data_IF_519685501211
#
_entry.id   IF_519685501211
#
_cell.length_a   1.000
_cell.length_b   1.000
_cell.length_c   1.000
_cell.angle_alpha   90.00
_cell.angle_beta   90.00
_cell.angle_gamma   90.00
#
_symmetry.space_group_name_H-M   'P 1'
#
loop_
_entity.id
_entity.type
_entity.pdbx_description
1 polymer ?
#
# COMPACT_ATOMS: atom_id res chain seq x y z
N UNK A 1 -14.55 -8.12 -34.56
CA UNK A 1 -13.54 -7.27 -33.92
C UNK A 1 -13.32 -7.84 -32.89
N UNK A 2 -12.14 -8.49 -32.22
CA UNK A 2 -11.76 -9.31 -31.30
C UNK A 2 -11.22 -8.21 -30.40
N UNK A 3 -12.40 -8.39 -29.29
CA UNK A 3 -11.83 -7.12 -27.67
C UNK A 3 -10.90 -7.79 -27.28
N UNK A 4 -9.47 -6.63 -27.38
CA UNK A 4 -8.52 -7.42 -26.65
C UNK A 4 -8.85 -7.96 -24.78
N UNK A 5 -9.13 -9.28 -24.81
CA UNK A 5 -8.28 -9.67 -23.27
C UNK A 5 -8.39 -8.91 -22.86
N UNK A 6 -8.77 -8.03 -21.85
CA UNK A 6 -8.03 -7.59 -20.70
C UNK A 6 -7.66 -8.37 -19.52
N UNK A 7 -6.24 -8.56 -20.18
CA UNK A 7 -6.00 -9.90 -18.79
C UNK A 7 -6.22 -9.13 -17.67
N UNK A 8 -6.59 -10.33 -16.68
CA UNK A 8 -7.97 -10.10 -15.44
C UNK A 8 -6.47 -9.46 -14.83
N UNK A 9 -6.80 -8.08 -14.09
CA UNK A 9 -5.43 -7.48 -13.21
C UNK A 9 -5.60 -8.49 -12.34
N UNK A 10 -4.36 -8.95 -11.96
CA UNK A 10 -4.01 -9.93 -10.96
C UNK A 10 -4.45 -9.07 -9.52
N UNK A 11 -5.46 -9.30 -9.33
CA UNK A 11 -6.33 -8.83 -7.64
C UNK A 11 -5.15 -8.87 -6.92
N UNK A 12 -4.24 -7.66 -6.42
CA UNK A 12 -3.22 -7.15 -5.95
C UNK A 12 -3.95 -8.03 -4.25
N UNK A 13 -2.31 -8.13 -3.67
CA UNK A 13 -3.02 -9.55 -2.58
C UNK A 13 -3.28 -8.30 -1.02
N UNK A 14 -3.17 -7.10 -1.62
CA UNK A 14 -2.87 -6.36 -0.84
C UNK A 14 -4.31 -5.26 -0.91
N UNK A 15 -5.11 -5.32 -2.07
CA UNK A 15 -6.24 -4.73 -2.23
C UNK A 15 -7.32 -4.39 -1.08
N UNK A 16 -7.46 -5.19 -0.32
CA UNK A 16 -8.63 -4.75 0.55
C UNK A 16 -7.53 -3.78 1.45
N UNK A 17 -6.34 -4.11 1.73
CA UNK A 17 -5.56 -2.84 2.28
C UNK A 17 -5.15 -1.67 2.01
N UNK A 18 -5.35 -1.35 0.87
CA UNK A 18 -5.32 -0.35 -0.37
C UNK A 18 -6.63 0.37 0.07
N UNK A 19 -7.67 -0.49 -0.23
CA UNK A 19 -9.06 -0.07 -0.01
C UNK A 19 -9.30 0.48 1.37
N UNK A 20 -9.05 0.33 2.65
CA UNK A 20 -9.02 0.82 3.94
C UNK A 20 -7.92 2.12 3.99
N UNK A 21 -6.63 1.77 3.50
CA UNK A 21 -5.90 3.11 3.32
C UNK A 21 -6.69 4.42 3.21
N UNK A 22 -7.25 4.34 1.76
CA UNK A 22 -8.54 5.42 1.50
C UNK A 22 -9.27 5.53 1.59
N UNK A 23 -10.02 4.49 2.37
CA UNK A 23 -11.04 4.79 3.28
C UNK A 23 -10.73 5.71 4.53
N UNK A 24 -9.42 5.82 5.34
CA UNK A 24 -9.05 5.98 6.69
C UNK A 24 -8.70 7.59 5.86
N UNK A 25 -8.19 7.79 4.99
CA UNK A 25 -7.71 8.68 4.56
C UNK A 25 -9.19 10.18 4.37
N UNK A 26 -10.16 9.38 3.98
CA UNK A 26 -11.22 10.33 4.19
C UNK A 26 -12.22 10.80 5.52
N UNK A 27 -11.47 10.14 6.31
CA UNK A 27 -11.69 9.80 7.61
C UNK A 27 -11.29 10.99 8.75
N UNK A 28 -9.49 10.76 8.49
CA UNK A 28 -9.10 11.00 9.84
C UNK A 28 -8.03 12.16 8.81
N UNK A 29 -7.37 12.72 9.72
CA UNK A 29 -6.17 13.70 8.90
C UNK A 29 -5.09 12.78 9.00
N UNK A 30 -4.56 13.79 7.26
CA UNK A 30 -3.23 12.87 6.54
C UNK A 30 -1.84 12.13 7.51
N UNK A 31 -2.12 13.43 8.73
CA UNK A 31 -1.16 12.79 9.55
C UNK A 31 -0.99 11.62 10.32
N UNK A 32 -2.42 11.43 10.50
CA UNK A 32 -2.92 9.92 11.94
C UNK A 32 -3.06 9.17 10.93
N UNK A 33 -3.47 8.99 9.10
CA UNK A 33 -3.88 7.80 8.95
C UNK A 33 -2.93 7.19 8.25
N UNK A 34 -1.98 6.80 9.04
CA UNK A 34 -0.83 6.12 9.28
C UNK A 34 -1.43 4.14 9.04
N UNK A 35 -1.10 3.32 8.62
CA UNK A 35 -1.85 2.20 9.23
C UNK A 35 -0.48 0.99 8.82
N UNK A 36 -0.38 0.36 10.11
CA UNK A 36 0.55 -0.44 9.94
C UNK A 36 0.20 -1.83 8.67
N UNK A 37 1.17 -2.51 8.07
CA UNK A 37 1.34 -3.37 6.90
C UNK A 37 0.39 -4.90 7.65
N UNK A 38 -0.52 -5.13 6.36
CA UNK A 38 -0.85 -6.30 6.81
C UNK A 38 0.06 -7.53 7.31
N UNK A 39 0.05 -8.24 7.65
CA UNK A 39 0.99 -9.09 8.54
C UNK A 39 2.38 -9.36 8.41
N UNK A 40 2.77 -8.01 8.83
CA UNK A 40 4.26 -7.63 8.45
C UNK A 40 4.77 -8.83 9.69
N UNK A 41 4.53 -9.14 10.80
CA UNK A 41 5.36 -9.85 11.50
C UNK A 41 6.14 -10.74 10.71
N UNK A 42 5.00 -11.37 9.91
CA UNK A 42 5.99 -11.97 8.97
C UNK A 42 6.70 -11.76 7.95
N UNK A 43 6.52 -10.61 7.79
CA UNK A 43 8.02 -10.45 6.57
C UNK A 43 9.19 -10.13 7.25
N UNK A 44 10.51 -10.31 6.44
CA UNK A 44 11.44 -9.86 6.75
C UNK A 44 11.86 -8.57 6.97
N UNK A 45 12.81 -7.78 7.65
CA UNK A 45 12.82 -6.28 7.54
C UNK A 45 13.83 -5.94 6.59
N UNK A 46 14.09 -6.63 5.61
CA UNK A 46 14.41 -6.14 4.19
C UNK A 46 13.32 -6.10 3.09
N UNK A 47 12.31 -7.02 3.15
CA UNK A 47 11.02 -6.98 2.76
C UNK A 47 10.08 -5.72 3.04
N UNK A 48 10.14 -5.48 4.26
CA UNK A 48 9.49 -4.09 4.81
C UNK A 48 10.34 -3.19 4.52
N UNK A 49 11.48 -2.80 4.15
CA UNK A 49 12.31 -1.64 3.20
C UNK A 49 11.83 -1.78 2.10
N UNK A 50 12.09 -2.92 1.29
CA UNK A 50 11.80 -2.93 0.01
C UNK A 50 9.83 -2.35 -0.28
N UNK A 51 9.01 -3.01 0.56
CA UNK A 51 7.90 -2.56 0.20
C UNK A 51 7.66 -1.19 0.62
N UNK A 52 8.27 -0.63 1.59
CA UNK A 52 8.37 1.31 1.70
C UNK A 52 8.54 2.01 0.37
N UNK A 53 9.44 1.04 -0.27
CA UNK A 53 10.26 1.74 -1.22
C UNK A 53 9.61 1.62 -2.74
N UNK A 54 8.97 0.60 -2.53
CA UNK A 54 8.17 0.60 -3.69
C UNK A 54 6.32 1.03 -3.84
N UNK A 55 6.17 1.47 -2.26
CA UNK A 55 4.76 1.97 -1.78
C UNK A 55 5.35 3.90 -2.26
N UNK A 56 6.54 4.25 -1.99
CA UNK A 56 7.24 5.78 -2.43
C UNK A 56 7.75 5.57 -4.27
N UNK A 57 7.54 4.97 -4.48
CA UNK A 57 7.39 4.84 -6.31
C UNK A 57 6.30 4.51 -6.98
N UNK A 58 5.06 4.23 -5.99
CA UNK A 58 4.65 4.21 -6.77
C UNK A 58 4.41 2.76 -8.01
N UNK A 59 5.12 1.87 -7.37
CA UNK A 59 5.00 0.53 -8.28
C UNK A 59 4.79 -0.53 -6.89
N UNK A 60 4.12 -0.34 -5.98
CA UNK A 60 3.38 -1.15 -5.35
C UNK A 60 1.55 -1.17 -5.41
N UNK A 61 1.11 0.12 -5.45
CA UNK A 61 -0.76 0.10 -5.10
C UNK A 61 -0.42 1.70 -6.37
N UNK A 62 0.31 2.39 -7.01
CA UNK A 62 0.24 3.72 -7.89
C UNK A 62 0.48 4.96 -6.91
N UNK A 63 0.37 5.51 -8.05
CA UNK A 63 0.18 7.36 -6.85
C UNK A 63 -0.92 7.49 -5.98
N UNK A 64 -0.05 8.42 -5.15
CA UNK A 64 -1.05 8.81 -4.04
C UNK A 64 -0.66 7.96 -2.57
N UNK A 65 -0.01 6.86 -2.51
CA UNK A 65 0.48 6.24 -1.45
C UNK A 65 2.14 6.66 -1.00
N UNK A 66 1.98 6.31 0.03
CA UNK A 66 3.30 6.30 1.03
C UNK A 66 3.42 5.42 1.89
N UNK A 67 4.30 5.18 1.97
CA UNK A 67 5.18 4.56 2.73
C UNK A 67 6.37 4.81 3.79
N UNK A 68 6.65 4.21 5.07
CA UNK A 68 7.40 4.66 6.05
C UNK A 68 7.80 3.42 7.29
N UNK A 69 8.80 3.05 7.37
CA UNK A 69 9.76 2.34 8.48
C UNK A 69 9.30 2.92 9.73
N UNK A 70 8.84 2.61 10.88
CA UNK A 70 9.08 3.26 11.77
C UNK A 70 9.59 2.01 13.20
N UNK A 71 10.30 2.01 13.98
CA UNK A 71 10.56 0.98 14.59
C UNK A 71 10.95 -0.19 14.38
N UNK A 72 11.36 -0.32 13.05
CA UNK A 72 10.84 -1.64 11.81
C UNK A 72 9.68 -2.06 11.55
N UNK A 73 8.15 -1.61 11.65
CA UNK A 73 7.33 -1.99 11.28
C UNK A 73 6.83 -0.80 10.33
N UNK A 74 6.38 -1.93 9.10
CA UNK A 74 6.56 -0.92 7.60
C UNK A 74 4.71 0.06 7.87
N UNK A 75 4.35 0.84 7.63
CA UNK A 75 3.52 1.86 8.05
C UNK A 75 3.30 2.66 6.61
N UNK A 76 1.66 2.32 5.74
CA UNK A 76 0.93 3.32 4.96
C UNK A 76 0.09 3.94 5.05
N UNK A 77 0.02 4.93 4.24
CA UNK A 77 -1.31 5.79 4.20
C UNK A 77 -1.13 6.34 2.52
N UNK A 78 -2.62 6.53 2.38
CA UNK A 78 -3.31 6.96 1.19
C UNK A 78 -3.04 8.62 1.92
N UNK A 79 -2.31 9.50 0.45
CA UNK A 79 -1.96 10.98 0.38
C UNK A 79 -2.75 11.86 -0.62
N UNK A 80 -3.02 10.81 -1.61
CA UNK A 80 -4.04 11.60 -2.77
C UNK A 80 -5.51 12.12 -2.81
#
# INVERSE_FOLDING_TARGET
>A
MRIPETKPRRRNKYESFMNELVAIADTVPQDEAWLPWPGQKKLKPRTRNEYCNRLNNDEMFGLGFEGSVRNGWLYARYVG
#
